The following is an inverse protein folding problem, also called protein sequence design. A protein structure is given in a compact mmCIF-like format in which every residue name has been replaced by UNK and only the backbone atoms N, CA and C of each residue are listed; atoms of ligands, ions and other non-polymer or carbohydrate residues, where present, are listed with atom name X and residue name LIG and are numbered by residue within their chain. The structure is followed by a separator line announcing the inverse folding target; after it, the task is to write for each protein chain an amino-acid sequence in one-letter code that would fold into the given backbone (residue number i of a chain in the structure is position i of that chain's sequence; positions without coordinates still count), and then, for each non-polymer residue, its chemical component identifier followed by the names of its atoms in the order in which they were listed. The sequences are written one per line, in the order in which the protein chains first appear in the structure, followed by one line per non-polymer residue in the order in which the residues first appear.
data_IF_993985921018
#
_entry.id   IF_993985921018
#
_cell.length_a   1.000
_cell.length_b   1.000
_cell.length_c   1.000
_cell.angle_alpha   90.00
_cell.angle_beta   90.00
_cell.angle_gamma   90.00
#
_symmetry.space_group_name_H-M   'P 1'
#
loop_
_entity.id
_entity.type
_entity.pdbx_description
1 polymer ?
#
# COMPACT_ATOMS: atom_id res chain seq x y z
N UNK A 1 -4.28 49.11 -20.36
CA UNK A 1 -5.02 47.90 -20.12
C UNK A 1 -4.88 46.83 -21.21
N UNK A 2 -4.95 47.33 -22.37
CA UNK A 2 -4.58 46.26 -23.24
C UNK A 2 -3.86 45.81 -23.74
N UNK A 3 -2.79 46.33 -23.37
CA UNK A 3 -1.49 45.37 -23.63
C UNK A 3 -1.17 44.94 -22.31
N UNK A 4 -1.22 44.96 -21.40
CA UNK A 4 -1.24 43.91 -20.11
C UNK A 4 -2.26 42.67 -20.53
N UNK A 5 -3.73 42.94 -21.13
CA UNK A 5 -4.11 41.72 -21.62
C UNK A 5 -3.22 40.70 -22.84
N UNK A 6 -2.37 42.00 -23.72
CA UNK A 6 -2.15 41.00 -24.47
C UNK A 6 -0.96 40.26 -23.91
N UNK A 7 -0.10 40.92 -23.00
CA UNK A 7 1.23 39.94 -22.57
C UNK A 7 0.48 38.42 -21.49
N UNK A 8 -0.83 38.39 -21.19
CA UNK A 8 -1.10 37.46 -20.12
C UNK A 8 -1.81 36.81 -21.11
N UNK A 9 -2.18 37.12 -22.06
CA UNK A 9 -2.88 35.66 -23.58
C UNK A 9 -1.87 35.12 -23.92
N UNK A 10 -0.43 35.95 -24.31
CA UNK A 10 0.80 35.57 -24.60
C UNK A 10 1.54 34.57 -24.13
N UNK A 11 1.66 35.17 -22.54
CA UNK A 11 2.42 34.24 -21.46
C UNK A 11 1.35 32.87 -21.21
N UNK A 12 0.08 32.99 -21.35
CA UNK A 12 -0.65 31.67 -21.13
C UNK A 12 -0.68 31.27 -22.37
N UNK A 13 -0.68 31.12 -23.33
CA UNK A 13 -0.19 30.38 -24.62
C UNK A 13 1.16 29.80 -24.74
N UNK A 14 2.05 30.45 -24.18
CA UNK A 14 3.63 29.96 -24.34
C UNK A 14 3.82 28.80 -23.69
N UNK A 15 2.81 28.88 -22.25
CA UNK A 15 2.72 28.43 -21.07
C UNK A 15 2.28 26.53 -21.79
N UNK A 16 0.57 27.27 -22.01
CA UNK A 16 0.36 25.77 -23.14
C UNK A 16 1.03 24.83 -23.95
N UNK A 17 1.80 25.78 -25.01
CA UNK A 17 2.48 25.19 -25.78
C UNK A 17 4.04 24.44 -25.17
N UNK A 18 4.35 24.97 -24.28
CA UNK A 18 5.49 24.44 -23.38
C UNK A 18 5.05 23.52 -22.62
N UNK A 19 4.09 22.83 -21.86
CA UNK A 19 3.05 21.93 -21.32
C UNK A 19 2.73 21.21 -22.32
N UNK A 20 2.14 21.31 -23.31
CA UNK A 20 2.35 20.54 -24.76
C UNK A 20 3.52 19.54 -25.16
N UNK A 21 4.45 20.28 -25.44
CA UNK A 21 5.82 19.96 -25.76
C UNK A 21 6.43 19.12 -25.04
N UNK A 22 6.09 19.39 -23.65
CA UNK A 22 6.87 18.63 -22.39
C UNK A 22 5.89 17.21 -22.07
N UNK A 23 4.40 17.68 -22.19
CA UNK A 23 3.83 16.15 -22.05
C UNK A 23 4.15 15.17 -23.36
N UNK A 24 4.37 15.33 -24.71
CA UNK A 24 4.53 14.77 -25.45
C UNK A 24 6.64 14.32 -25.52
N UNK A 25 7.10 15.03 -25.09
CA UNK A 25 8.64 14.75 -24.83
C UNK A 25 8.96 13.92 -23.95
N UNK A 26 8.47 14.30 -22.66
CA UNK A 26 7.98 13.29 -21.44
C UNK A 26 7.26 12.16 -21.43
N UNK A 27 6.40 11.90 -22.34
CA UNK A 27 5.57 11.26 -22.31
C UNK A 27 4.51 10.97 -21.04
N UNK A 28 3.63 10.07 -20.88
CA UNK A 28 2.80 9.75 -19.68
C UNK A 28 3.86 8.93 -19.20
N UNK A 29 4.35 9.38 -18.32
CA UNK A 29 5.69 9.57 -18.06
C UNK A 29 5.54 8.21 -17.84
N UNK A 30 7.26 7.16 -18.02
CA UNK A 30 7.57 5.91 -18.42
C UNK A 30 6.41 4.98 -17.62
N UNK A 31 5.50 4.20 -18.56
CA UNK A 31 4.77 3.78 -18.57
C UNK A 31 5.67 2.10 -18.14
N UNK A 32 4.99 2.32 -16.59
CA UNK A 32 5.74 1.10 -15.81
C UNK A 32 5.33 -0.43 -16.51
N UNK A 33 6.20 -1.34 -16.93
CA UNK A 33 5.78 -2.12 -17.25
C UNK A 33 4.89 -2.89 -16.84
N UNK A 34 3.21 -3.12 -17.25
CA UNK A 34 2.20 -3.35 -16.13
C UNK A 34 2.69 -4.50 -15.29
N UNK A 35 2.41 -3.88 -14.47
CA UNK A 35 2.85 -4.89 -13.03
C UNK A 35 1.67 -6.11 -13.76
N UNK A 36 2.25 -7.49 -13.62
CA UNK A 36 1.59 -9.23 -14.47
C UNK A 36 0.56 -9.08 -13.80
N UNK A 37 -0.52 -9.26 -14.81
CA UNK A 37 -1.76 -9.47 -14.10
C UNK A 37 -1.93 -10.70 -13.03
N UNK A 38 -2.16 -9.70 -12.04
CA UNK A 38 -2.81 -10.81 -10.86
C UNK A 38 -1.53 -10.67 -10.22
N UNK A 39 0.02 -9.73 -9.45
CA UNK A 39 1.02 -9.11 -9.26
C UNK A 39 0.31 -7.92 -7.87
N UNK A 40 -1.09 -8.98 -7.08
CA UNK A 40 -0.99 -7.93 -5.83
C UNK A 40 -0.40 -7.33 -5.03
N UNK A 41 -0.09 -6.26 -4.82
CA UNK A 41 0.78 -5.57 -3.87
C UNK A 41 1.03 -5.92 -2.13
N UNK A 42 -0.24 -7.55 -2.30
CA UNK A 42 -0.63 -8.16 -0.75
C UNK A 42 0.48 -9.31 -0.81
N UNK A 43 1.31 -8.71 0.37
CA UNK A 43 2.34 -9.40 0.43
C UNK A 43 2.48 -9.68 2.03
N UNK A 44 2.38 -11.01 2.44
CA UNK A 44 2.98 -11.11 3.98
C UNK A 44 4.15 -11.76 3.85
N UNK A 45 4.86 -11.89 4.98
CA UNK A 45 5.93 -12.39 5.23
C UNK A 45 6.12 -14.13 4.75
N UNK A 46 6.89 -14.63 4.24
CA UNK A 46 6.40 -15.91 3.91
C UNK A 46 6.89 -16.57 5.37
N UNK A 47 7.24 -16.08 6.25
CA UNK A 47 7.54 -16.85 7.68
C UNK A 47 6.66 -16.85 8.50
N UNK A 48 6.84 -16.65 9.77
CA UNK A 48 5.83 -16.11 10.77
C UNK A 48 5.15 -15.11 10.45
N UNK A 49 3.64 -14.91 10.45
CA UNK A 49 2.83 -13.98 10.34
C UNK A 49 2.47 -12.80 12.06
N UNK A 50 2.78 -11.81 12.10
CA UNK A 50 2.52 -10.81 13.51
C UNK A 50 0.95 -10.15 12.87
N UNK A 51 0.68 -10.13 14.13
CA UNK A 51 -0.56 -8.96 14.10
C UNK A 51 -0.32 -8.11 13.30
N UNK A 52 1.20 -7.17 13.16
CA UNK A 52 1.45 -5.97 12.29
C UNK A 52 1.57 -6.48 11.35
N UNK A 53 2.05 -7.62 10.86
CA UNK A 53 2.12 -7.69 9.28
C UNK A 53 0.35 -7.89 8.92
N UNK A 54 -0.35 -7.74 9.62
CA UNK A 54 -1.77 -8.45 8.74
C UNK A 54 -2.40 -6.76 9.00
N UNK A 55 -1.67 -6.38 10.10
CA UNK A 55 -2.33 -4.67 9.72
C UNK A 55 -2.07 -4.03 8.65
N UNK A 56 -0.39 -4.23 8.68
CA UNK A 56 0.16 -3.44 7.29
C UNK A 56 -0.26 -4.12 5.59
N UNK A 57 -0.63 -4.90 5.63
CA UNK A 57 -1.27 -6.02 4.16
C UNK A 57 -2.01 -4.66 3.73
N UNK A 58 -1.77 -4.62 2.02
CA UNK A 58 -2.47 -3.58 1.19
C UNK A 58 -3.51 -4.77 0.10
N UNK A 59 -4.39 -4.59 0.19
CA UNK A 59 -5.20 -5.22 -1.14
C UNK A 59 -5.24 -4.06 -2.36
N UNK A 60 -5.43 -4.56 -3.32
CA UNK A 60 -5.88 -4.14 -4.37
C UNK A 60 -7.62 -3.53 -4.66
N UNK A 61 -8.01 -2.56 -4.79
CA UNK A 61 -9.34 -2.20 -5.57
C UNK A 61 -9.67 -2.91 -6.54
N UNK A 62 -11.19 -3.45 -6.69
CA UNK A 62 -11.77 -3.95 -8.11
C UNK A 62 -12.93 -3.72 -7.99
N UNK A 63 -13.56 -3.58 -9.26
CA UNK A 63 -15.03 -3.12 -9.54
C UNK A 63 -15.88 -3.70 -8.40
N UNK A 64 -15.93 -5.08 -8.34
CA UNK A 64 -16.62 -5.95 -7.28
C UNK A 64 -15.76 -6.45 -6.33
N UNK A 65 -15.69 -6.05 -5.13
CA UNK A 65 -14.90 -6.09 -4.17
C UNK A 65 -16.00 -6.48 -2.64
N UNK A 66 -15.67 -6.78 -1.77
CA UNK A 66 -15.67 -6.40 -0.72
C UNK A 66 -15.72 -4.94 0.21
N UNK A 67 -16.71 -5.10 1.08
CA UNK A 67 -16.71 -3.32 1.88
C UNK A 67 -15.43 -3.18 2.45
N UNK A 68 -14.67 -2.03 2.18
CA UNK A 68 -13.37 -2.04 3.16
C UNK A 68 -13.58 -1.90 4.54
N UNK A 69 -14.69 -1.34 4.88
CA UNK A 69 -14.98 -1.40 6.25
C UNK A 69 -15.08 -2.32 6.93
N UNK A 70 -15.49 -3.49 6.31
CA UNK A 70 -15.81 -4.82 7.31
C UNK A 70 -14.83 -5.81 6.94
N UNK A 71 -13.70 -5.38 5.98
CA UNK A 71 -12.48 -5.84 5.92
C UNK A 71 -11.89 -5.69 6.55
N UNK A 72 -11.72 -4.33 6.40
CA UNK A 72 -11.04 -3.46 7.88
C UNK A 72 -11.11 -4.22 8.71
N UNK A 73 -12.22 -4.22 10.00
CA UNK A 73 -12.62 -4.78 10.72
C UNK A 73 -12.02 -6.12 11.27
N UNK A 74 -12.92 -7.14 10.34
CA UNK A 74 -12.29 -8.57 10.20
C UNK A 74 -11.11 -8.47 10.58
N UNK A 75 -10.42 -7.79 9.47
CA UNK A 75 -8.53 -8.08 9.43
C UNK A 75 -8.12 -7.20 10.75
N UNK A 76 -8.66 -6.35 11.75
CA UNK A 76 -8.14 -5.90 12.65
C UNK A 76 -8.31 -6.78 13.85
N UNK A 77 -9.77 -7.46 13.86
CA UNK A 77 -10.10 -8.31 14.72
C UNK A 77 -8.81 -10.10 14.53
N UNK A 78 -8.41 -10.06 13.89
CA UNK A 78 -8.39 -11.15 13.70
C UNK A 78 -6.27 -10.65 13.80
N UNK A 79 -5.97 -9.42 13.88
CA UNK A 79 -4.57 -9.59 14.06
C UNK A 79 -4.61 -9.11 15.76
N UNK A 80 -5.40 -9.08 15.96
CA UNK A 80 -5.72 -8.85 17.92
C UNK A 80 -5.57 -10.06 18.35
N UNK A 81 -6.32 -11.21 17.55
CA UNK A 81 -6.23 -12.46 18.21
C UNK A 81 -4.65 -12.95 17.96
N UNK A 82 -4.51 -13.02 16.36
CA UNK A 82 -3.23 -13.38 16.33
C UNK A 82 -2.07 -13.10 17.23
N UNK A 83 -1.83 -11.46 18.12
CA UNK A 83 -0.90 -11.49 18.93
C UNK A 83 -1.20 -11.90 20.24
N UNK A 84 -2.97 -12.20 20.31
CA UNK A 84 -2.67 -12.87 21.72
C UNK A 84 -2.11 -14.45 21.95
N UNK A 85 -2.71 -15.38 21.00
CA UNK A 85 -1.81 -16.36 20.43
C UNK A 85 -0.29 -16.32 20.22
N UNK A 86 0.23 -15.68 19.92
CA UNK A 86 1.62 -15.76 19.81
C UNK A 86 2.14 -15.36 21.14
N UNK A 87 1.73 -14.93 21.81
CA UNK A 87 1.96 -14.01 23.36
C UNK A 87 2.25 -15.37 24.20
N UNK A 88 0.72 -16.42 23.98
CA UNK A 88 0.37 -17.63 24.96
C UNK A 88 1.76 -18.23 24.16
N UNK A 89 2.30 -18.69 22.54
CA UNK A 89 2.79 -19.42 22.58
C UNK A 89 3.93 -19.40 23.04
N UNK A 90 4.61 -17.99 22.69
CA UNK A 90 5.92 -18.14 23.68
C UNK A 90 6.19 -18.19 25.05
N UNK A 91 5.13 -17.44 25.50
CA UNK A 91 4.77 -18.40 26.94
C UNK A 91 5.30 -19.74 27.50
N UNK A 92 4.49 -20.43 26.78
CA UNK A 92 3.82 -21.57 26.62
C UNK A 92 5.76 -22.67 26.28
N UNK A 93 6.27 -22.14 25.33
CA UNK A 93 7.40 -22.26 24.67
C UNK A 93 8.60 -21.48 25.89
N UNK A 94 8.74 -20.92 26.52
CA UNK A 94 9.64 -20.89 27.76
C UNK A 94 9.70 -21.71 28.97
N UNK A 95 8.30 -21.72 29.31
CA UNK A 95 7.84 -22.94 30.51
C UNK A 95 8.51 -24.36 30.38
N UNK A 96 8.33 -24.96 28.98
CA UNK A 96 8.57 -25.93 28.11
C UNK A 96 10.40 -26.24 27.97
N UNK A 97 11.05 -24.68 28.01
CA UNK A 97 12.40 -25.28 28.21
C UNK A 97 12.78 -24.89 29.43
N UNK A 98 12.06 -23.97 30.21
CA UNK A 98 12.74 -24.19 31.51
C UNK A 98 12.65 -25.60 32.68
N UNK A 99 11.59 -26.26 32.01
CA UNK A 99 10.92 -27.82 32.22
C UNK A 99 12.23 -28.44 31.95
N UNK A 100 12.89 -28.47 30.45
CA UNK A 100 13.64 -29.05 29.86
C UNK A 100 15.12 -28.66 30.35
N UNK A 101 15.22 -27.22 30.71
CA UNK A 101 16.59 -26.97 31.65
C UNK A 101 16.56 -27.77 32.72
N UNK A 102 15.63 -27.58 33.70
CA UNK A 102 15.32 -28.24 34.97
C UNK A 102 15.96 -29.92 35.32
N UNK A 103 16.46 -30.25 34.51
CA UNK A 103 15.97 -31.88 34.24
C UNK A 103 17.57 -32.39 33.75
#
# INVERSE_FOLDING_TARGET
MTTALIYLVVMVFVAAVVFLVASLVFGRGEQLAPLAPGATPTELPAGEVSGEDVRAVRFQQVVRGYKMSEVDWVLQRAADELDALRARVAELEEQRQEAVAGE
#
